data_IF_259844135967
#
_entry.id   IF_259844135967
#
_cell.length_a   1.000
_cell.length_b   1.000
_cell.length_c   1.000
_cell.angle_alpha   90.00
_cell.angle_beta   90.00
_cell.angle_gamma   90.00
#
_symmetry.space_group_name_H-M   'P 1'
#
loop_
_entity.id
_entity.type
_entity.pdbx_description
1 polymer ?
#
# COMPACT_ATOMS: atom_id res chain seq x y z
N UNK A 1 -16.01 2.57 -18.55
CA UNK A 1 -15.12 0.90 -18.61
C UNK A 1 -13.89 1.17 -18.03
N UNK A 2 -13.21 1.35 -16.67
CA UNK A 2 -11.65 1.95 -16.41
C UNK A 2 -11.40 1.36 -16.09
N UNK A 3 -10.87 0.29 -16.47
CA UNK A 3 -9.61 -0.62 -16.39
C UNK A 3 -8.47 0.51 -16.94
N UNK A 4 -7.63 1.07 -16.61
CA UNK A 4 -6.63 2.37 -16.94
C UNK A 4 -5.43 1.85 -18.11
N UNK A 5 -5.31 2.18 -19.14
CA UNK A 5 -3.78 1.85 -19.33
C UNK A 5 -2.93 2.71 -18.47
N UNK A 6 -1.38 1.83 -18.99
CA UNK A 6 -0.19 2.64 -17.89
C UNK A 6 -0.16 3.98 -18.57
N UNK A 7 -0.28 4.30 -19.75
CA UNK A 7 -0.60 5.90 -20.12
C UNK A 7 -1.79 6.55 -19.90
N UNK A 8 -2.72 5.84 -19.60
CA UNK A 8 -4.34 6.79 -18.64
C UNK A 8 -3.68 6.67 -17.33
N UNK A 9 -2.84 6.08 -16.82
CA UNK A 9 -2.74 5.92 -15.35
C UNK A 9 -1.41 7.01 -15.35
N UNK A 10 -0.63 7.07 -16.45
CA UNK A 10 0.68 8.39 -15.99
C UNK A 10 -0.05 9.93 -15.96
N UNK A 11 -1.03 9.80 -17.09
CA UNK A 11 -1.98 10.91 -17.33
C UNK A 11 -2.52 11.00 -16.19
N UNK A 12 -3.12 10.29 -15.28
CA UNK A 12 -3.86 10.79 -13.90
C UNK A 12 -2.81 11.40 -12.86
N UNK A 13 -1.90 10.93 -13.30
CA UNK A 13 -0.72 12.06 -12.12
C UNK A 13 0.07 12.87 -12.29
N UNK A 14 -0.76 13.59 -13.76
CA UNK A 14 -0.21 14.92 -13.72
C UNK A 14 -1.63 15.88 -13.64
N UNK A 15 -2.40 15.24 -13.05
CA UNK A 15 -3.66 15.89 -12.48
C UNK A 15 -3.53 16.68 -10.74
N UNK A 16 -1.92 15.97 -10.28
CA UNK A 16 -2.45 15.52 -9.41
C UNK A 16 -1.14 16.26 -8.68
N UNK A 17 -1.18 17.36 -7.70
CA UNK A 17 -0.29 18.65 -7.15
C UNK A 17 0.49 18.52 -5.27
N UNK A 18 0.77 17.02 -5.66
CA UNK A 18 1.43 17.29 -4.14
C UNK A 18 2.27 17.61 -3.45
N UNK A 19 2.25 18.51 -2.58
CA UNK A 19 3.25 19.33 -1.88
C UNK A 19 4.70 17.99 -1.84
N UNK A 20 5.59 17.70 -2.32
CA UNK A 20 6.82 17.07 -1.84
C UNK A 20 7.93 18.04 -1.50
N UNK A 21 8.78 17.08 -0.86
CA UNK A 21 10.30 17.55 -0.53
C UNK A 21 10.94 16.44 -1.19
N UNK A 22 12.03 16.56 -2.03
CA UNK A 22 13.11 15.35 -1.92
C UNK A 22 14.07 16.39 -1.74
N UNK A 23 15.35 15.65 -0.89
CA UNK A 23 16.75 15.87 -0.44
C UNK A 23 16.98 17.20 -0.17
N UNK A 24 15.60 17.93 0.58
CA UNK A 24 15.39 19.39 0.71
C UNK A 24 14.41 20.20 -0.19
N UNK A 25 14.80 19.86 -1.53
CA UNK A 25 13.78 20.46 -2.07
C UNK A 25 12.60 20.65 -2.40
N UNK A 26 11.57 21.25 -2.81
CA UNK A 26 10.13 21.06 -2.99
C UNK A 26 10.10 20.72 -4.78
N UNK A 27 8.96 19.58 -5.01
CA UNK A 27 9.32 19.34 -6.33
C UNK A 27 8.07 19.32 -6.89
N UNK A 28 7.96 19.63 -8.08
CA UNK A 28 6.63 20.57 -8.78
C UNK A 28 5.86 19.12 -9.69
N UNK A 29 6.92 18.36 -10.62
CA UNK A 29 6.63 17.34 -11.10
C UNK A 29 7.18 15.83 -10.75
N UNK A 30 6.47 15.47 -9.12
CA UNK A 30 7.03 14.67 -8.60
C UNK A 30 6.50 13.12 -9.62
N UNK A 31 6.41 13.16 -10.47
CA UNK A 31 6.23 11.67 -10.91
C UNK A 31 7.16 11.11 -12.24
N UNK A 32 7.83 12.53 -12.93
CA UNK A 32 8.75 12.46 -12.98
C UNK A 32 10.15 12.75 -12.88
N UNK A 33 10.17 12.80 -11.25
CA UNK A 33 11.60 13.19 -10.55
C UNK A 33 12.37 11.53 -11.16
N UNK A 34 13.68 11.99 -11.17
CA UNK A 34 14.49 10.82 -11.37
C UNK A 34 14.32 9.52 -10.42
N UNK A 35 13.85 9.88 -8.80
CA UNK A 35 14.18 9.16 -7.72
C UNK A 35 12.80 8.78 -7.66
N UNK A 36 11.35 9.11 -8.50
CA UNK A 36 10.03 8.88 -8.42
C UNK A 36 10.02 7.94 -9.51
N UNK A 37 10.28 8.50 -10.68
CA UNK A 37 9.59 8.11 -12.12
C UNK A 37 9.65 6.33 -11.83
N UNK A 38 10.55 5.50 -11.30
CA UNK A 38 10.33 4.33 -10.98
C UNK A 38 9.63 3.57 -10.19
N UNK A 39 9.36 3.99 -9.07
CA UNK A 39 7.90 3.78 -8.39
C UNK A 39 7.02 3.87 -9.10
N UNK A 40 6.82 5.25 -10.21
CA UNK A 40 5.63 5.25 -10.95
C UNK A 40 5.47 4.13 -12.17
N UNK A 41 6.83 3.81 -12.89
CA UNK A 41 6.82 2.68 -13.64
C UNK A 41 6.38 1.48 -12.90
N UNK A 42 6.71 0.93 -11.71
CA UNK A 42 6.43 -0.13 -10.84
C UNK A 42 4.94 -0.44 -11.34
N UNK A 43 4.26 0.77 -10.89
CA UNK A 43 2.72 1.47 -10.57
C UNK A 43 1.52 0.84 -11.97
N UNK A 44 2.62 1.72 -13.05
CA UNK A 44 2.09 1.47 -14.59
C UNK A 44 2.23 0.40 -14.92
N UNK A 45 3.10 -0.93 -14.39
CA UNK A 45 2.85 -2.11 -14.81
C UNK A 45 1.76 -3.75 -14.26
N UNK A 46 1.29 -2.49 -13.01
CA UNK A 46 0.42 -3.28 -12.74
C UNK A 46 -1.15 -3.08 -13.48
N UNK A 47 -1.24 -2.08 -14.35
CA UNK A 47 -2.32 -1.49 -15.33
C UNK A 47 -1.93 -2.12 -16.51
N UNK A 48 -0.92 -2.31 -17.07
CA UNK A 48 -0.42 -3.18 -18.10
C UNK A 48 -0.64 -4.48 -18.14
N UNK A 49 -0.54 -5.29 -17.08
CA UNK A 49 -0.88 -6.70 -17.03
C UNK A 49 -2.33 -6.69 -16.26
N UNK A 50 -2.97 -6.02 -15.89
CA UNK A 50 -4.94 -5.81 -15.75
C UNK A 50 -5.45 -5.56 -17.62
N UNK A 51 -4.43 -5.07 -18.64
CA UNK A 51 -5.11 -5.53 -19.83
C UNK A 51 -4.43 -6.51 -20.86
N UNK A 52 -3.00 -7.09 -20.04
CA UNK A 52 -2.57 -8.31 -20.49
C UNK A 52 -3.39 -9.51 -20.48
N UNK A 53 -4.00 -10.81 -21.73
CA UNK A 53 -4.68 -11.29 -21.70
C UNK A 53 -4.23 -12.62 -20.35
N UNK A 54 -3.35 -12.78 -20.07
CA UNK A 54 -2.80 -13.57 -18.97
C UNK A 54 -2.89 -13.02 -17.51
N UNK A 55 -1.88 -11.61 -17.57
CA UNK A 55 -2.18 -10.84 -16.23
C UNK A 55 -3.81 -10.64 -15.85
N UNK A 56 -4.55 -10.25 -16.13
CA UNK A 56 -6.31 -9.93 -16.70
C UNK A 56 -6.97 -11.02 -15.86
N UNK A 57 -6.86 -12.44 -15.86
CA UNK A 57 -7.22 -13.33 -15.17
C UNK A 57 -6.95 -13.42 -13.41
N UNK A 58 -6.10 -12.83 -13.10
CA UNK A 58 -5.68 -12.69 -11.81
C UNK A 58 -5.89 -11.17 -11.09
N UNK A 59 -5.37 -10.03 -12.38
CA UNK A 59 -5.54 -8.66 -11.25
C UNK A 59 -6.89 -8.04 -11.64
N UNK A 60 -7.68 -9.10 -12.55
CA UNK A 60 -9.17 -8.03 -12.57
C UNK A 60 -10.10 -9.19 -12.14
N UNK A 61 -11.01 -8.26 -11.42
CA UNK A 61 -12.23 -9.44 -11.10
C UNK A 61 -13.98 -8.31 -11.59
N UNK A 62 -14.94 -8.75 -11.20
CA UNK A 62 -16.03 -8.31 -10.95
C UNK A 62 -16.40 -7.49 -9.68
N UNK A 63 -17.23 -6.50 -9.54
CA UNK A 63 -17.77 -5.85 -8.51
C UNK A 63 -19.08 -5.88 -8.50
N UNK A 64 -19.27 -5.62 -6.81
CA UNK A 64 -20.97 -5.56 -6.67
C UNK A 64 -21.18 -4.09 -6.72
N UNK A 65 -20.58 -2.89 -6.70
CA UNK A 65 -20.50 -1.87 -6.20
C UNK A 65 -20.49 -1.16 -7.49
N UNK A 66 -19.94 -1.55 -8.79
CA UNK A 66 -20.00 -0.69 -9.96
C UNK A 66 -20.29 -1.80 -10.90
N UNK A 67 -20.51 -1.52 -12.19
CA UNK A 67 -20.81 -2.49 -13.07
C UNK A 67 -19.43 -2.48 -13.95
N UNK A 68 -19.43 -3.89 -14.32
CA UNK A 68 -18.20 -4.02 -15.00
C UNK A 68 -16.85 -4.98 -14.34
N UNK A 69 -15.99 -4.80 -14.96
CA UNK A 69 -14.78 -5.39 -14.02
C UNK A 69 -13.74 -4.52 -13.74
N UNK A 70 -13.14 -4.73 -12.50
CA UNK A 70 -12.32 -3.80 -11.99
C UNK A 70 -10.80 -4.41 -11.43
N UNK A 71 -10.20 -3.72 -11.17
CA UNK A 71 -8.56 -4.00 -10.70
C UNK A 71 -8.83 -4.58 -9.14
N UNK A 72 -8.47 -5.74 -8.82
CA UNK A 72 -8.34 -6.72 -7.92
C UNK A 72 -8.02 -5.77 -6.75
N UNK A 73 -7.35 -4.96 -6.89
CA UNK A 73 -6.62 -4.12 -6.05
C UNK A 73 -7.32 -2.52 -5.08
N UNK A 74 -8.56 -2.95 -5.75
CA UNK A 74 -9.64 -2.14 -4.94
C UNK A 74 -11.03 -2.93 -4.97
N UNK A 75 -10.42 -3.79 -4.58
CA UNK A 75 -11.83 -5.11 -4.40
C UNK A 75 -11.97 -5.22 -3.25
N UNK A 76 -12.65 -5.90 -2.13
CA UNK A 76 -13.22 -6.73 -1.26
C UNK A 76 -12.66 -8.36 -1.46
N UNK A 77 -12.25 -9.19 -0.24
CA UNK A 77 -12.08 -10.01 -0.18
C UNK A 77 -13.81 -10.82 -0.17
N UNK A 78 -14.20 -11.25 -1.14
CA UNK A 78 -15.66 -12.56 -0.33
C UNK A 78 -15.21 -13.85 -0.21
N UNK A 79 -14.18 -14.67 -0.69
CA UNK A 79 -13.54 -15.87 -0.35
C UNK A 79 -12.48 -16.38 -0.04
N UNK A 80 -12.11 -17.43 0.13
CA UNK A 80 -10.81 -17.95 0.26
C UNK A 80 -9.94 -18.08 -1.21
N UNK A 81 -10.80 -18.15 -2.43
CA UNK A 81 -10.49 -17.86 -3.80
C UNK A 81 -9.86 -16.45 -4.11
N UNK A 82 -10.60 -15.43 -3.64
CA UNK A 82 -9.80 -13.71 -3.80
C UNK A 82 -8.86 -14.36 -2.62
N UNK A 83 -8.54 -14.67 -1.71
CA UNK A 83 -7.25 -14.48 -1.23
C UNK A 83 -6.04 -15.34 -1.47
N UNK A 84 -6.36 -16.31 -2.40
CA UNK A 84 -5.31 -17.29 -3.29
C UNK A 84 -5.26 -16.43 -4.25
N UNK A 85 -5.93 -15.75 -5.24
CA UNK A 85 -5.67 -14.87 -6.08
C UNK A 85 -5.13 -13.94 -6.47
N UNK A 86 -5.18 -13.40 -4.75
CA UNK A 86 -4.58 -12.56 -4.33
C UNK A 86 -2.91 -13.14 -4.38
N UNK A 87 -2.79 -13.55 -3.59
CA UNK A 87 -1.11 -14.54 -3.53
C UNK A 87 -0.93 -14.63 -4.96
N UNK A 88 -1.10 -15.28 -5.74
CA UNK A 88 -1.00 -15.63 -7.02
C UNK A 88 -0.77 -13.98 -7.98
N UNK A 89 -1.47 -13.63 -7.99
CA UNK A 89 -1.21 -11.80 -8.11
C UNK A 89 -0.20 -11.37 -7.92
N UNK A 90 0.04 -11.67 -6.66
CA UNK A 90 1.16 -10.67 -6.02
C UNK A 90 2.87 -11.34 -6.35
N UNK A 91 2.65 -12.93 -6.33
CA UNK A 91 4.06 -13.25 -7.09
C UNK A 91 3.77 -13.35 -8.27
N UNK A 92 2.60 -13.16 -9.34
CA UNK A 92 2.97 -12.86 -10.71
C UNK A 92 3.65 -11.20 -11.08
N UNK A 93 3.54 -10.59 -10.20
CA UNK A 93 3.71 -8.69 -10.14
C UNK A 93 5.28 -8.90 -9.61
N UNK A 94 5.36 -9.46 -8.97
CA UNK A 94 6.55 -9.39 -8.60
C UNK A 94 7.88 -10.36 -9.14
N UNK A 95 7.87 -11.15 -9.92
CA UNK A 95 8.48 -12.15 -10.78
C UNK A 95 8.79 -11.04 -12.07
N UNK A 96 7.23 -10.27 -12.51
CA UNK A 96 7.57 -9.34 -13.56
C UNK A 96 8.55 -8.05 -13.31
N UNK A 97 8.28 -7.62 -12.18
CA UNK A 97 8.45 -6.07 -11.54
C UNK A 97 9.98 -6.12 -10.81
N UNK A 98 11.08 -7.19 -10.52
CA UNK A 98 11.81 -8.06 -9.70
C UNK A 98 11.94 -6.42 -8.26
N UNK A 99 10.39 -6.20 -7.70
CA UNK A 99 10.40 -5.47 -6.78
C UNK A 99 9.20 -4.97 -5.82
N UNK A 100 8.65 -3.68 -5.74
CA UNK A 100 7.67 -3.33 -5.32
C UNK A 100 6.98 -2.60 -6.34
N UNK A 101 5.46 -2.65 -6.18
CA UNK A 101 4.42 -2.25 -6.92
C UNK A 101 3.16 -1.47 -6.16
N UNK A 102 3.57 -1.52 -4.99
CA UNK A 102 2.79 -0.90 -3.93
C UNK A 102 1.44 -0.74 -4.03
N UNK A 103 0.52 -1.16 -4.79
CA UNK A 103 -0.65 -1.32 -4.79
C UNK A 103 -1.49 -2.35 -3.62
N UNK A 104 -0.57 -2.94 -2.67
CA UNK A 104 -0.99 -4.11 -2.09
C UNK A 104 -1.62 -3.58 -0.75
N UNK A 105 -1.29 -2.38 -0.44
CA UNK A 105 -1.28 -1.71 0.93
C UNK A 105 -2.89 -0.91 1.08
N UNK A 106 -3.31 -0.63 -0.33
CA UNK A 106 -4.28 -0.18 0.15
C UNK A 106 -5.75 -1.09 -0.29
N UNK A 107 -5.71 -2.02 -0.78
CA UNK A 107 -6.17 -3.29 -1.25
C UNK A 107 -5.83 -3.76 0.34
N UNK A 108 -5.21 -4.07 0.75
CA UNK A 108 -5.46 -4.76 2.42
C UNK A 108 -5.59 -3.78 3.53
N UNK A 109 -5.68 -2.61 3.43
CA UNK A 109 -6.53 -1.68 4.28
C UNK A 109 -7.90 -1.74 4.16
N UNK A 110 -8.32 -1.77 2.87
CA UNK A 110 -9.91 -1.40 2.66
C UNK A 110 -10.68 -2.62 3.21
N UNK A 111 -9.96 -3.41 3.34
CA UNK A 111 -10.33 -4.81 3.59
C UNK A 111 -10.69 -5.20 5.15
N UNK A 112 -9.67 -4.88 5.62
CA UNK A 112 -9.23 -4.42 7.35
C UNK A 112 -10.21 -3.55 8.06
N UNK A 113 -10.42 -2.24 7.67
CA UNK A 113 -11.14 -1.12 7.64
C UNK A 113 -12.79 -1.78 7.19
N UNK A 114 -13.29 -1.92 6.11
CA UNK A 114 -14.62 -2.71 6.30
C UNK A 114 -14.57 -3.97 6.87
N UNK A 115 -14.06 -4.59 7.60
CA UNK A 115 -14.69 -5.73 8.69
C UNK A 115 -14.79 -4.43 10.23
N UNK A 116 -14.49 -3.94 10.07
CA UNK A 116 -14.23 -3.01 11.93
C UNK A 116 -15.07 -2.14 11.74
N UNK A 117 -15.33 -0.96 10.32
CA UNK A 117 -16.33 -0.14 10.72
C UNK A 117 -17.43 -0.54 10.12
N UNK A 118 -18.00 -2.25 9.60
CA UNK A 118 -19.33 -2.63 9.61
C UNK A 118 -19.37 -3.00 11.03
N UNK A 119 -18.79 -3.34 11.87
CA UNK A 119 -19.10 -4.16 13.24
C UNK A 119 -19.37 -2.80 14.30
N UNK A 120 -19.16 -1.51 13.88
CA UNK A 120 -18.53 -0.37 14.47
C UNK A 120 -20.18 0.24 14.22
N UNK A 121 -20.18 0.28 13.10
CA UNK A 121 -22.14 0.65 12.71
C UNK A 121 -23.29 -0.02 13.46
N UNK A 122 -22.75 -1.87 13.31
CA UNK A 122 -23.78 -2.49 14.36
C UNK A 122 -23.88 -2.15 15.35
N UNK A 123 -23.15 -1.75 16.39
CA UNK A 123 -23.11 -1.10 17.73
C UNK A 123 -23.71 0.14 17.80
N UNK A 124 -22.96 1.06 17.18
CA UNK A 124 -22.88 2.22 17.53
C UNK A 124 -24.12 3.11 16.61
N UNK A 125 -24.77 2.36 15.34
CA UNK A 125 -25.62 3.06 14.65
C UNK A 125 -24.81 4.34 13.62
N UNK A 126 -23.38 4.00 13.13
CA UNK A 126 -22.48 4.69 12.55
C UNK A 126 -22.95 4.42 11.22
N UNK A 127 -22.40 5.32 10.20
CA UNK A 127 -22.88 5.50 8.74
C UNK A 127 -21.48 4.92 7.51
N UNK A 128 -20.43 4.50 8.52
CA UNK A 128 -18.93 4.56 8.16
C UNK A 128 -18.44 3.26 7.04
N UNK A 129 -19.39 2.28 7.04
CA UNK A 129 -19.43 1.41 6.31
C UNK A 129 -20.31 1.85 4.79
N UNK A 130 -21.16 2.29 4.38
CA UNK A 130 -21.93 3.22 3.40
C UNK A 130 -21.12 4.06 3.11
N UNK A 131 -19.89 4.55 4.06
CA UNK A 131 -19.31 5.91 3.35
C UNK A 131 -18.12 5.07 2.79
N UNK A 132 -17.57 4.03 3.63
CA UNK A 132 -16.60 3.11 2.52
C UNK A 132 -16.88 2.63 1.39
N UNK A 133 -18.51 1.89 1.16
CA UNK A 133 -18.76 1.30 -0.16
C UNK A 133 -18.59 2.36 -0.74
N UNK A 134 -19.23 4.11 -0.77
CA UNK A 134 -19.00 4.98 -2.04
C UNK A 134 -17.80 5.25 -2.50
N UNK A 135 -16.75 5.52 -1.22
CA UNK A 135 -15.38 5.53 -1.49
C UNK A 135 -14.64 4.25 -2.67
N UNK A 136 -14.86 3.65 -2.22
CA UNK A 136 -14.05 2.18 -2.85
C UNK A 136 -15.14 2.37 -4.42
N UNK A 137 -16.34 2.33 -4.58
CA UNK A 137 -17.07 2.42 -5.47
C UNK A 137 -16.48 3.41 -6.55
N UNK A 138 -16.11 4.68 -5.98
CA UNK A 138 -15.64 6.11 -6.80
C UNK A 138 -14.26 5.24 -7.44
N UNK A 139 -13.65 4.73 -6.36
CA UNK A 139 -11.87 4.18 -6.44
C UNK A 139 -11.98 2.99 -8.02
N UNK A 140 -13.47 2.36 -7.69
CA UNK A 140 -13.56 1.46 -8.77
C UNK A 140 -13.66 2.19 -10.25
N UNK A 141 -14.52 2.67 -9.97
CA UNK A 141 -15.12 3.60 -11.54
C UNK A 141 -14.35 4.52 -12.11
N UNK A 142 -12.99 4.92 -11.44
CA UNK A 142 -11.80 5.82 -11.86
C UNK A 142 -10.66 5.16 -11.65
N UNK A 143 -10.69 3.20 -11.26
CA UNK A 143 -8.84 3.10 -11.46
C UNK A 143 -8.17 3.87 -10.65
N UNK A 144 -8.31 4.38 -9.58
CA UNK A 144 -7.76 5.01 -8.54
C UNK A 144 -6.67 4.12 -7.67
N UNK A 145 -5.49 4.32 -7.76
CA UNK A 145 -4.51 3.99 -6.82
C UNK A 145 -4.60 4.35 -5.51
N UNK A 146 -4.65 2.98 -4.29
CA UNK A 146 -4.66 3.61 -3.00
C UNK A 146 -3.91 3.06 -2.69
N UNK A 147 -3.08 4.08 -1.70
CA UNK A 147 -2.12 2.73 -0.71
C UNK A 147 -2.43 3.34 0.63
N UNK A 148 -2.31 2.98 2.14
CA UNK A 148 -2.43 3.08 3.09
C UNK A 148 -1.24 3.82 4.21
N UNK A 149 -1.76 4.12 5.17
CA UNK A 149 -1.33 5.25 5.76
C UNK A 149 -1.33 5.01 7.72
N UNK A 150 -0.61 3.41 7.67
CA UNK A 150 -1.00 3.51 9.21
C UNK A 150 0.44 3.69 10.37
N UNK A 151 1.68 3.35 9.66
CA UNK A 151 2.23 3.53 11.33
C UNK A 151 2.83 4.89 11.07
N UNK A 152 3.09 5.24 12.48
CA UNK A 152 2.94 6.87 13.09
C UNK A 152 4.23 6.82 13.21
N UNK A 153 4.82 8.18 13.65
CA UNK A 153 6.47 8.38 14.20
C UNK A 153 6.38 7.70 15.28
N UNK A 154 5.41 7.43 16.40
CA UNK A 154 5.33 6.91 17.76
C UNK A 154 6.51 7.71 19.03
N UNK A 155 6.89 8.40 18.71
CA UNK A 155 7.82 8.85 20.13
C UNK A 155 8.87 7.92 20.67
N UNK A 156 7.94 8.63 21.80
CA UNK A 156 8.91 7.68 23.17
C UNK A 156 7.82 6.20 22.54
N UNK A 157 8.41 5.04 22.32
CA UNK A 157 7.67 3.62 22.06
C UNK A 157 7.54 2.72 23.25
N UNK A 158 7.47 3.62 24.86
CA UNK A 158 6.93 2.62 25.72
C UNK A 158 5.96 3.51 26.33
N UNK A 159 5.49 4.56 25.79
CA UNK A 159 4.37 5.51 26.14
C UNK A 159 3.37 5.26 24.81
N UNK A 160 2.31 5.00 25.43
CA UNK A 160 0.79 5.57 24.72
C UNK A 160 0.60 6.29 23.94
N UNK A 161 -0.43 6.60 23.33
CA UNK A 161 -0.46 8.22 22.18
C UNK A 161 -0.79 9.32 23.33
N UNK A 162 -1.90 9.38 23.64
CA UNK A 162 -2.44 10.26 24.68
C UNK A 162 -1.19 10.57 25.38
N UNK A 163 -0.32 9.59 26.12
CA UNK A 163 0.69 9.63 27.17
C UNK A 163 2.33 10.77 26.59
N UNK A 164 2.48 10.91 25.17
CA UNK A 164 3.35 11.71 24.85
C UNK A 164 3.55 12.70 24.90
N UNK A 165 4.62 13.30 25.10
CA UNK A 165 4.97 14.90 25.37
C UNK A 165 4.17 15.73 24.54
N UNK A 166 4.77 15.21 23.02
CA UNK A 166 4.08 15.86 21.99
C UNK A 166 2.92 15.09 21.57
N UNK A 167 1.47 15.29 21.15
CA UNK A 167 0.88 14.92 20.93
C UNK A 167 0.48 14.15 19.22
N UNK A 168 1.37 15.03 18.60
CA UNK A 168 1.65 14.67 17.10
C UNK A 168 2.24 13.64 16.68
N UNK A 169 2.93 12.85 17.68
CA UNK A 169 3.82 11.54 17.33
C UNK A 169 3.19 10.96 17.14
N UNK A 170 1.18 10.70 16.96
CA UNK A 170 0.35 10.02 16.49
C UNK A 170 -0.90 10.80 16.00
N UNK A 171 -0.54 10.35 14.66
CA UNK A 171 -2.23 11.23 13.86
C UNK A 171 -3.45 11.33 14.58
N UNK A 172 -3.88 12.11 14.86
CA UNK A 172 -5.10 12.73 15.67
C UNK A 172 -5.95 13.14 14.99
N UNK A 173 -7.40 13.63 15.95
CA UNK A 173 -8.26 14.66 15.47
C UNK A 173 -7.82 16.34 16.45
N UNK A 174 -7.58 17.03 15.66
CA UNK A 174 -7.76 18.27 16.98
C UNK A 174 -8.48 18.91 16.86
N UNK A 175 -9.70 19.40 15.88
CA UNK A 175 -11.28 19.51 15.77
C UNK A 175 -12.12 18.48 15.11
N UNK A 176 -13.52 19.28 15.25
CA UNK A 176 -14.67 18.08 14.54
C UNK A 176 -15.91 19.59 14.61
N UNK A 177 -16.09 19.83 13.39
CA UNK A 177 -17.82 20.15 13.33
C UNK A 177 -18.49 19.56 12.45
N UNK A 178 -19.69 19.96 12.05
CA UNK A 178 -20.98 19.61 11.57
C UNK A 178 -20.10 19.07 10.48
N UNK A 179 -19.33 19.47 9.43
CA UNK A 179 -19.09 19.20 8.02
C UNK A 179 -17.79 17.90 8.21
N UNK A 180 -17.12 17.89 9.03
CA UNK A 180 -15.79 17.03 9.09
C UNK A 180 -15.14 16.94 10.66
N UNK A 181 -13.97 16.51 10.04
CA UNK A 181 -12.54 16.61 11.53
C UNK A 181 -11.91 17.39 10.25
N UNK A 182 -10.58 17.87 11.57
CA UNK A 182 -9.73 18.30 11.28
C UNK A 182 -8.66 17.36 12.18
N UNK A 183 -7.78 16.96 11.12
CA UNK A 183 -6.18 15.99 11.91
C UNK A 183 -4.71 16.47 12.06
N UNK A 184 -4.24 16.12 12.36
CA UNK A 184 -2.40 16.08 12.60
C UNK A 184 -1.84 15.36 13.03
N UNK A 185 -0.85 15.04 12.23
CA UNK A 185 0.20 14.24 12.67
C UNK A 185 0.95 13.64 11.68
N UNK A 186 2.08 12.63 11.69
CA UNK A 186 2.09 12.12 10.58
C UNK A 186 2.30 10.43 10.78
N UNK A 187 2.75 9.94 9.06
CA UNK A 187 2.41 8.67 8.94
C UNK A 187 3.81 8.60 8.19
N UNK A 188 4.57 7.72 8.97
CA UNK A 188 6.04 6.90 8.62
C UNK A 188 6.14 6.08 7.75
N UNK A 189 6.82 5.76 6.64
CA UNK A 189 7.80 4.97 5.97
C UNK A 189 6.55 4.55 4.31
N UNK A 190 5.67 5.26 4.35
CA UNK A 190 4.78 5.28 3.38
C UNK A 190 5.07 5.23 1.90
N UNK A 191 5.05 3.62 1.81
CA UNK A 191 5.39 3.22 0.31
C UNK A 191 4.65 3.52 -0.52
N UNK A 192 4.57 4.19 -1.55
CA UNK A 192 3.27 4.13 -2.78
C UNK A 192 2.48 5.81 -2.82
N UNK A 193 2.87 6.31 -1.54
CA UNK A 193 2.15 7.91 -1.32
C UNK A 193 2.31 8.93 -2.18
N UNK A 194 3.46 8.90 -3.13
CA UNK A 194 4.11 9.89 -4.21
C UNK A 194 3.72 9.41 -5.49
N UNK A 195 3.20 8.10 -5.69
CA UNK A 195 2.71 7.76 -6.87
C UNK A 195 1.22 6.79 -7.18
N UNK A 196 0.22 7.30 -5.90
CA UNK A 196 -1.24 6.89 -5.45
C UNK A 196 -2.18 8.32 -5.86
N UNK A 197 -3.30 8.34 -5.82
CA UNK A 197 -4.39 9.04 -6.18
C UNK A 197 -5.00 9.61 -4.25
N UNK A 198 -4.90 8.53 -4.01
CA UNK A 198 -5.71 8.83 -2.55
C UNK A 198 -5.11 7.53 -1.70
N UNK A 199 -4.67 8.34 -0.52
CA UNK A 199 -4.40 7.57 1.00
C UNK A 199 -5.73 6.83 1.71
N UNK A 200 -5.52 6.07 2.57
CA UNK A 200 -6.39 5.19 3.45
C UNK A 200 -5.65 5.60 4.87
N UNK A 201 -5.99 6.03 5.79
CA UNK A 201 -5.52 5.83 7.11
C UNK A 201 -6.23 4.60 8.08
N UNK A 202 -4.95 4.06 8.45
CA UNK A 202 -5.78 2.97 9.04
C UNK A 202 -5.31 3.18 10.63
N UNK A 203 -5.53 3.13 12.17
CA UNK A 203 -4.79 3.64 13.15
C UNK A 203 -3.87 2.74 13.23
N UNK A 204 -2.35 3.13 14.18
CA UNK A 204 -1.06 2.42 14.11
C UNK A 204 -1.18 0.92 15.44
N UNK A 205 -2.01 1.19 16.06
CA UNK A 205 -2.19 0.27 17.35
C UNK A 205 -3.39 0.25 17.84
N UNK A 206 -3.62 -0.81 18.91
CA UNK A 206 -5.21 -0.49 19.60
C UNK A 206 -4.85 0.81 20.78
N UNK A 207 -6.30 1.07 20.42
CA UNK A 207 -6.26 2.99 21.12
C UNK A 207 -7.34 2.32 22.86
N UNK A 208 -6.95 2.79 23.46
CA UNK A 208 -8.08 3.04 25.00
C UNK A 208 -8.80 4.27 24.87
N UNK A 209 -9.30 3.99 25.45
CA UNK A 209 -10.62 5.37 25.63
C UNK A 209 -9.72 6.72 25.72
N UNK A 210 -8.60 6.58 26.61
CA UNK A 210 -7.69 7.75 27.05
C UNK A 210 -7.19 8.16 25.45
N UNK A 211 -6.85 7.44 24.47
CA UNK A 211 -6.63 7.53 23.37
C UNK A 211 -7.58 7.60 21.89
N UNK A 212 -9.03 8.21 22.52
CA UNK A 212 -10.42 8.05 21.58
C UNK A 212 -9.75 9.13 20.31
N UNK A 213 -9.02 10.03 20.53
CA UNK A 213 -8.92 11.27 19.17
C UNK A 213 -7.75 10.44 18.31
N UNK A 214 -7.17 9.34 18.87
CA UNK A 214 -5.91 9.05 18.14
C UNK A 214 -6.88 7.63 17.13
N UNK A 215 -7.86 7.47 17.65
CA UNK A 215 -9.16 6.38 17.04
C UNK A 215 -9.41 6.72 15.74
N UNK A 216 -8.95 6.96 14.74
CA UNK A 216 -9.05 7.25 13.49
C UNK A 216 -8.71 7.11 11.91
N UNK A 217 -9.73 7.07 11.28
CA UNK A 217 -9.91 6.16 10.08
C UNK A 217 -10.41 6.69 8.83
N UNK A 218 -10.10 7.47 7.90
CA UNK A 218 -10.27 8.07 7.08
C UNK A 218 -9.40 8.37 5.14
N UNK A 219 -10.12 8.61 4.23
CA UNK A 219 -9.36 8.35 3.18
C UNK A 219 -8.77 9.67 2.73
N UNK A 220 -7.75 10.26 2.06
CA UNK A 220 -7.44 11.72 2.01
C UNK A 220 -7.16 11.48 0.20
N UNK A 221 -7.30 12.82 -0.58
CA UNK A 221 -6.53 13.16 -2.07
C UNK A 221 -5.29 12.84 -1.22
N UNK A 222 -3.95 12.82 -2.48
CA UNK A 222 -2.42 12.69 -1.93
C UNK A 222 -2.34 14.38 -2.09
N UNK A 223 -2.91 14.96 -2.43
CA UNK A 223 -2.51 16.32 -3.14
C UNK A 223 -3.33 17.02 -1.95
N UNK A 224 -4.44 17.01 -0.89
CA UNK A 224 -5.28 17.54 -0.06
C UNK A 224 -4.32 18.92 0.44
N UNK A 225 -4.62 19.77 0.54
CA UNK A 225 -4.43 20.52 1.58
C UNK A 225 -3.26 20.68 2.38
N UNK A 226 -2.59 21.07 3.33
CA UNK A 226 -2.09 20.51 4.71
C UNK A 226 -1.51 18.87 4.22
N UNK A 227 -1.37 18.10 3.38
CA UNK A 227 -1.11 16.94 3.33
C UNK A 227 0.65 17.34 2.79
N UNK A 228 1.46 17.34 3.28
CA UNK A 228 3.06 16.87 3.08
C UNK A 228 3.68 15.70 2.47
N UNK A 229 4.71 15.59 1.96
CA UNK A 229 5.23 14.36 1.67
C UNK A 229 6.60 14.46 1.69
N UNK A 230 7.42 14.19 2.44
CA UNK A 230 8.82 14.13 2.45
C UNK A 230 9.90 12.65 2.14
N UNK A 231 10.48 13.05 1.25
CA UNK A 231 11.34 11.54 0.65
C UNK A 231 12.17 10.94 1.68
N UNK A 232 11.87 9.84 1.84
CA UNK A 232 12.65 8.78 2.42
C UNK A 232 13.92 8.49 2.06
N UNK A 233 15.20 8.70 2.09
CA UNK A 233 16.52 8.33 1.62
C UNK A 233 16.65 6.29 1.18
N UNK A 234 17.11 6.02 0.52
CA UNK A 234 17.24 4.84 -0.19
C UNK A 234 18.96 4.65 -0.12
N UNK A 235 19.11 2.96 0.03
CA UNK A 235 20.31 2.25 -0.34
C UNK A 235 20.61 2.89 -1.75
N UNK A 236 21.95 3.35 -2.41
CA UNK A 236 22.19 4.10 -3.41
C UNK A 236 21.23 4.96 -4.63
N UNK A 237 20.76 5.51 -3.90
CA UNK A 237 19.64 6.72 -4.43
C UNK A 237 20.41 7.58 -5.40
N UNK A 238 21.67 7.49 -5.21
CA UNK A 238 22.67 8.81 -5.82
C UNK A 238 22.54 8.16 -6.90
N UNK A 239 23.12 7.47 -7.27
CA UNK A 239 23.22 6.21 -8.53
C UNK A 239 21.89 6.56 -9.78
N UNK A 240 20.66 7.16 -9.33
CA UNK A 240 19.72 7.13 -10.26
C UNK A 240 19.83 9.13 -10.61
N UNK A 241 20.76 9.48 -9.84
CA UNK A 241 20.67 11.12 -9.99
C UNK A 241 22.33 11.30 -11.32
N UNK A 242 23.41 10.23 -10.91
CA UNK A 242 24.79 10.50 -11.45
C UNK A 242 24.97 9.66 -12.45
N UNK A 243 24.08 8.77 -13.23
CA UNK A 243 24.02 8.08 -14.47
C UNK A 243 24.82 6.89 -13.99
N UNK A 244 24.55 6.28 -13.25
CA UNK A 244 25.21 5.07 -12.47
C UNK A 244 24.28 3.72 -12.69
N UNK A 245 25.10 2.41 -12.61
CA UNK A 245 24.30 1.09 -12.68
C UNK A 245 23.22 0.82 -11.47
N UNK A 246 21.94 0.86 -11.61
CA UNK A 246 21.02 0.45 -11.41
C UNK A 246 20.21 -0.71 -10.55
N UNK A 247 20.88 -1.89 -11.89
CA UNK A 247 20.39 -2.74 -11.47
C UNK A 247 18.93 -3.37 -12.14
N UNK A 248 18.28 -3.12 -11.91
CA UNK A 248 17.14 -2.37 -12.31
C UNK A 248 16.48 -1.09 -13.27
N UNK A 249 16.61 -1.28 -13.97
CA UNK A 249 16.51 0.09 -14.79
C UNK A 249 14.96 0.97 -15.18
N UNK A 250 13.83 -0.51 -14.69
CA UNK A 250 13.12 0.26 -14.97
C UNK A 250 12.22 0.40 -13.93
N UNK A 251 11.94 -0.14 -12.82
CA UNK A 251 11.39 -0.12 -11.25
C UNK A 251 12.30 0.22 -9.93
N UNK A 252 11.74 0.63 -9.26
CA UNK A 252 11.97 1.18 -8.27
C UNK A 252 11.29 1.53 -7.06
N UNK A 253 11.78 1.56 -5.56
CA UNK A 253 10.85 1.85 -4.69
C UNK A 253 11.19 2.72 -3.02
N UNK A 254 10.57 3.76 -3.02
CA UNK A 254 10.83 4.46 -2.02
C UNK A 254 9.83 4.41 -0.98
N UNK A 255 9.85 5.32 0.11
CA UNK A 255 8.61 5.44 1.42
C UNK A 255 8.72 6.88 1.80
N UNK A 256 8.09 7.52 1.69
CA UNK A 256 7.88 9.13 2.24
C UNK A 256 7.68 9.01 3.35
N UNK A 257 7.65 9.95 4.05
CA UNK A 257 6.58 10.22 5.33
C UNK A 257 6.14 11.36 5.18
N UNK A 258 4.21 10.88 5.57
CA UNK A 258 3.07 12.05 4.89
C UNK A 258 3.32 12.79 6.32
N UNK A 259 3.19 14.09 6.33
CA UNK A 259 2.77 14.91 7.44
C UNK A 259 1.48 15.36 7.18
N UNK A 260 0.62 15.84 8.07
CA UNK A 260 -0.72 16.03 8.16
C UNK A 260 -0.82 17.43 8.84
N UNK A 261 -0.90 18.49 8.21
CA UNK A 261 -1.15 19.97 8.94
C UNK A 261 -2.02 20.41 8.70
N UNK A 262 -2.77 20.29 9.87
CA UNK A 262 -4.36 20.43 9.94
C UNK A 262 -5.07 20.03 8.40
N UNK A 263 -5.32 18.62 8.84
CA UNK A 263 -5.98 18.55 7.25
C UNK A 263 -7.07 18.74 7.46
N UNK A 264 -7.98 19.24 6.88
CA UNK A 264 -9.79 18.94 6.64
C UNK A 264 -10.38 17.74 6.21
N UNK A 265 -10.92 16.61 6.71
CA UNK A 265 -11.55 15.55 6.49
C UNK A 265 -13.26 15.22 6.03
N UNK A 266 -13.60 15.74 5.30
CA UNK A 266 -15.19 16.26 5.37
C UNK A 266 -15.91 14.46 5.60
N UNK A 267 -17.12 14.32 6.52
CA UNK A 267 -17.32 13.06 7.07
C UNK A 267 -17.53 11.66 5.69
N UNK A 268 -17.94 12.30 5.00
CA UNK A 268 -18.15 10.74 4.00
C UNK A 268 -16.93 10.66 3.41
N UNK A 269 -15.81 10.85 3.57
CA UNK A 269 -14.23 10.15 4.35
C UNK A 269 -14.14 10.03 5.27
N UNK A 270 -14.81 9.77 6.33
CA UNK A 270 -14.20 9.46 7.79
C UNK A 270 -15.00 8.31 7.93
N UNK A 271 -14.09 6.99 8.16
CA UNK A 271 -14.59 5.51 8.35
C UNK A 271 -14.49 5.03 10.16
N UNK A 272 -13.70 6.34 11.00
CA UNK A 272 -13.59 5.47 12.10
C UNK A 272 -13.08 7.08 13.01
N UNK A 273 -13.76 7.74 14.52
CA UNK A 273 -13.59 9.01 14.14
C UNK A 273 -13.60 8.61 16.06
N UNK A 274 -13.62 7.75 16.73
CA UNK A 274 -13.30 7.81 17.95
C UNK A 274 -13.55 6.73 19.06
N UNK A 275 -14.26 5.89 18.35
CA UNK A 275 -14.72 4.17 18.82
C UNK A 275 -13.38 3.33 18.75
N UNK A 276 -12.73 3.65 19.78
CA UNK A 276 -11.38 3.21 20.11
C UNK A 276 -11.21 1.52 19.90
N UNK A 277 -12.35 1.38 20.76
CA UNK A 277 -12.12 -0.18 20.75
C UNK A 277 -12.09 -0.87 18.93
N UNK A 278 -12.50 -0.31 18.23
CA UNK A 278 -12.54 -0.56 16.91
C UNK A 278 -11.05 -0.88 16.71
N UNK A 279 -9.85 0.15 16.76
CA UNK A 279 -8.94 0.36 16.07
C UNK A 279 -7.97 -0.51 16.11
N UNK A 280 -7.69 -1.35 17.39
CA UNK A 280 -7.04 -2.82 17.89
C UNK A 280 -7.52 -3.95 16.70
N UNK A 281 -8.38 -4.41 16.36
CA UNK A 281 -8.69 -5.39 15.27
C UNK A 281 -8.42 -4.61 14.29
N UNK A 282 -8.59 -3.39 13.83
CA UNK A 282 -8.67 -3.08 12.47
C UNK A 282 -7.26 -3.15 12.09
N UNK A 283 -6.35 -2.92 12.76
CA UNK A 283 -4.57 -2.70 12.21
C UNK A 283 -4.63 -3.99 12.84
N UNK A 284 -4.47 -4.82 13.22
CA UNK A 284 -4.60 -6.64 13.70
C UNK A 284 -4.88 -7.25 11.94
N UNK A 285 -6.57 -7.04 11.84
CA UNK A 285 -6.70 -7.29 10.04
C UNK A 285 -5.55 -6.84 9.13
N UNK A 286 -5.41 -5.61 9.45
CA UNK A 286 -4.35 -4.75 8.19
C UNK A 286 -3.07 -5.72 8.38
N UNK A 287 -2.55 -6.14 9.34
CA UNK A 287 -1.18 -6.61 9.78
C UNK A 287 -1.81 -7.92 9.31
N UNK A 288 -2.50 -9.03 9.29
CA UNK A 288 -2.97 -10.08 8.67
C UNK A 288 -3.01 -10.60 7.52
N UNK A 289 -3.49 -9.42 6.43
CA UNK A 289 -3.69 -9.49 5.34
C UNK A 289 -2.74 -8.85 4.76
N UNK A 290 -1.62 -8.25 5.04
CA UNK A 290 -0.22 -7.70 4.65
C UNK A 290 0.29 -8.41 4.73
N UNK A 291 0.69 -9.30 5.85
CA UNK A 291 1.70 -10.45 6.23
C UNK A 291 1.17 -11.53 5.06
N UNK A 292 0.17 -11.70 4.61
CA UNK A 292 -0.30 -12.80 3.61
C UNK A 292 0.01 -12.11 2.51
N UNK A 293 -0.22 -10.87 1.72
CA UNK A 293 0.46 -10.55 0.84
C UNK A 293 2.20 -11.19 0.90
N UNK A 294 2.97 -10.80 1.74
CA UNK A 294 4.96 -11.40 1.39
C UNK A 294 4.31 -12.39 0.84
N UNK A 295 3.83 -13.37 1.10
CA UNK A 295 4.09 -14.95 0.43
C UNK A 295 4.14 -14.58 -0.94
N UNK A 296 3.07 -14.16 -1.40
CA UNK A 296 3.15 -13.69 -3.33
C UNK A 296 3.99 -12.99 -3.46
N UNK A 297 4.34 -11.40 -2.90
CA UNK A 297 5.17 -10.47 -3.42
C UNK A 297 6.87 -11.23 -3.21
N UNK A 298 7.06 -11.32 -2.04
CA UNK A 298 8.61 -11.52 -1.45
C UNK A 298 8.50 -12.81 -2.30
N UNK A 299 8.21 -13.66 -2.64
CA UNK A 299 8.59 -15.20 -3.39
C UNK A 299 8.61 -14.80 -4.62
N UNK A 300 7.77 -13.93 -5.03
CA UNK A 300 8.45 -13.48 -6.18
C UNK A 300 9.50 -13.14 -6.69
N UNK A 301 10.14 -12.24 -5.75
CA UNK A 301 11.18 -11.52 -5.96
C UNK A 301 12.08 -12.39 -5.47
N UNK A 302 12.17 -13.11 -4.90
CA UNK A 302 13.15 -14.69 -4.01
C UNK A 302 13.37 -15.08 -5.46
N UNK A 303 12.45 -15.94 -6.45
CA UNK A 303 12.26 -16.52 -7.87
C UNK A 303 13.44 -15.95 -8.50
N UNK A 304 13.28 -14.10 -8.99
CA UNK A 304 14.11 -13.16 -9.52
C UNK A 304 15.61 -13.78 -8.93
N UNK A 305 15.87 -13.16 -7.65
CA UNK A 305 17.28 -13.52 -7.30
C UNK A 305 17.81 -15.21 -7.18
N UNK A 306 17.19 -16.23 -7.34
CA UNK A 306 17.57 -17.77 -7.83
C UNK A 306 17.53 -17.38 -9.11
N UNK A 307 17.06 -16.72 -10.30
CA UNK A 307 17.32 -16.77 -11.43
C UNK A 307 18.69 -16.12 -11.79
N UNK A 308 18.97 -15.10 -10.93
CA UNK A 308 19.69 -14.28 -11.29
C UNK A 308 21.45 -14.88 -10.56
N UNK A 309 21.06 -15.73 -9.54
CA UNK A 309 22.15 -16.47 -9.12
C UNK A 309 22.30 -17.93 -9.81
N UNK A 310 21.97 -18.25 -10.48
CA UNK A 310 21.85 -19.52 -11.33
C UNK A 310 22.31 -18.89 -12.93
N UNK A 311 22.18 -17.83 -13.54
CA UNK A 311 22.46 -17.32 -14.44
C UNK A 311 23.73 -17.16 -14.47
N UNK A 312 24.18 -16.26 -12.82
CA UNK A 312 25.38 -16.23 -12.66
C UNK A 312 26.50 -17.38 -12.58
N UNK A 313 26.08 -18.10 -12.02
CA UNK A 313 26.86 -19.55 -12.04
C UNK A 313 26.79 -20.15 -13.27
N UNK A 314 25.82 -20.25 -14.57
CA UNK A 314 26.24 -20.54 -16.08
C UNK A 314 27.02 -19.81 -16.73
N UNK A 315 27.54 -18.33 -16.37
CA UNK A 315 28.24 -17.34 -16.91
C UNK A 315 29.96 -17.75 -16.55
N UNK A 316 29.55 -18.36 -14.97
CA UNK A 316 30.96 -18.64 -14.89
C UNK A 316 31.78 -19.84 -15.43
N UNK A 317 30.32 -20.75 -15.94
CA UNK A 317 30.95 -22.30 -16.29
C UNK A 317 31.07 -23.32 -15.20
N UNK A 318 29.91 -23.30 -14.02
CA UNK A 318 29.87 -23.66 -12.75
C UNK A 318 28.40 -24.54 -12.76
N UNK A 319 27.58 -24.70 -13.61
CA UNK A 319 26.72 -25.02 -13.59
C UNK A 319 26.22 -26.76 -12.55
N UNK A 320 26.99 -27.43 -12.97
CA UNK A 320 27.41 -28.77 -12.47
C UNK A 320 28.21 -28.83 -10.86
N UNK A 321 28.37 -27.37 -10.22
CA UNK A 321 29.33 -27.58 -9.35
C UNK A 321 28.40 -27.93 -7.90
N UNK A 322 28.56 -28.99 -7.32
CA UNK A 322 27.49 -29.34 -6.15
C UNK A 322 26.72 -28.57 -4.93
N UNK A 323 28.52 -27.95 -4.78
CA UNK A 323 28.14 -26.94 -3.12
C UNK A 323 27.04 -25.46 -3.98
N UNK A 324 27.10 -25.06 -5.59
CA UNK A 324 26.65 -24.12 -5.87
C UNK A 324 24.91 -24.87 -6.09
N UNK A 325 24.86 -26.13 -6.54
CA UNK A 325 23.37 -26.59 -6.71
C UNK A 325 22.54 -26.50 -5.70
N UNK A 326 23.41 -26.95 -4.31
CA UNK A 326 22.80 -27.14 -3.28
C UNK A 326 22.20 -25.75 -2.28
N UNK A 327 22.95 -24.72 -2.91
CA UNK A 327 22.80 -23.02 -2.54
C UNK A 327 21.47 -22.74 -3.00
N UNK A 328 21.69 -22.95 -4.37
CA UNK A 328 20.33 -22.49 -5.09
C UNK A 328 18.59 -23.36 -4.35
N UNK A 329 19.01 -25.17 -4.20
CA UNK A 329 18.17 -25.46 -3.54
C UNK A 329 17.51 -25.18 -2.51
N UNK A 330 18.54 -24.58 -1.61
CA UNK A 330 18.25 -24.08 -0.07
C UNK A 330 17.73 -22.69 -0.42
N UNK A 331 18.01 -21.87 -1.62
CA UNK A 331 16.85 -20.58 -1.90
C UNK A 331 15.88 -20.67 -2.56
N UNK A 332 15.38 -21.99 -2.99
CA UNK A 332 14.31 -22.73 -3.60
C UNK A 332 13.12 -23.06 -2.27
N UNK A 333 13.60 -23.74 -1.46
CA UNK A 333 13.59 -24.69 -0.09
C UNK A 333 12.74 -22.98 0.69
N UNK A 334 13.58 -21.92 0.56
CA UNK A 334 12.96 -21.24 1.86
C UNK A 334 11.87 -20.46 0.57
N UNK A 335 11.79 -20.13 -0.32
CA UNK A 335 11.21 -19.34 -1.27
C UNK A 335 9.65 -19.61 -1.12
N UNK A 336 9.63 -21.07 -1.63
CA UNK A 336 8.67 -21.97 -1.64
C UNK A 336 7.80 -22.30 -0.45
N UNK A 337 8.58 -22.72 0.76
CA UNK A 337 8.10 -22.70 2.25
C UNK A 337 7.45 -20.91 2.85
N UNK A 338 7.97 -20.03 2.25
CA UNK A 338 7.11 -18.90 2.56
C UNK A 338 5.86 -18.64 1.84
N UNK A 339 6.18 -19.32 0.79
CA UNK A 339 5.04 -19.15 -0.58
C UNK A 339 3.56 -20.12 0.05
N UNK A 340 4.27 -21.11 0.50
CA UNK A 340 3.47 -22.40 1.27
C UNK A 340 2.25 -22.04 2.46
N UNK A 341 3.15 -21.02 2.94
CA UNK A 341 2.38 -20.91 3.92
C UNK A 341 1.57 -19.91 4.14
N UNK A 342 1.50 -18.66 2.90
CA UNK A 342 0.62 -18.27 2.24
C UNK A 342 -0.54 -18.54 1.49
N UNK A 343 -0.53 -19.47 0.75
CA UNK A 343 -1.21 -20.59 0.02
C UNK A 343 -2.54 -21.24 1.19
N UNK A 344 -1.97 -21.86 2.16
CA UNK A 344 -2.46 -22.49 3.18
C UNK A 344 -3.32 -20.90 3.98
N UNK A 345 -2.62 -20.08 4.52
CA UNK A 345 -3.29 -19.32 5.31
C UNK A 345 -4.55 -18.48 3.94
N UNK A 346 -4.54 -18.93 2.82
CA UNK A 346 -5.50 -18.27 1.79
C UNK A 346 -6.65 -19.30 2.16
N UNK A 347 -6.33 -20.66 2.06
CA UNK A 347 -7.47 -22.08 1.78
C UNK A 347 -8.39 -21.87 3.59
N UNK A 348 -7.59 -21.80 4.32
CA UNK A 348 -7.71 -22.13 6.17
C UNK A 348 -8.69 -20.65 6.22
N UNK A 349 -8.52 -19.38 5.82
CA UNK A 349 -9.26 -18.14 6.09
C UNK A 349 -10.92 -18.22 6.38
#
# INVERSE_FOLDING_TARGET
MALKTPAQYRKSLEKLHPVAYILGEKVEHVWEHPLIKHMVSSVAKTYELENDPEGKKLLVTKSDLVPGEVSRFISFYKSPDDLLAKVHMLKLLAQTIGGCYMRCTGMDAINSVGIEVFNCDKKYGTPYWQRLLDFVGMLQKEDLVLFSGVTDVKGDRALRPSQQKDPDMYLHIVDRNKEGIVVRGAKIHQTGSLCAHWGIVVPTREMREADKDYAVSFAFPTDAKGVLHVYGRGTLEARALEDCDLGNIEFGKFAPMVIFEDVFVPWERVFLAGEYEYAGEMVRNFGNYHRHSHGGCKCGVGDIYIGAAAAAAEYNGLENISHINNKLAEMLKVTEAIYGCSVAASVEA
#
